data_IF_878740098915
#
_entry.id   IF_878740098915
#
_cell.length_a   1.000
_cell.length_b   1.000
_cell.length_c   1.000
_cell.angle_alpha   90.00
_cell.angle_beta   90.00
_cell.angle_gamma   90.00
#
_symmetry.space_group_name_H-M   'P 1'
#
loop_
_entity.id
_entity.type
_entity.pdbx_description
1 polymer ?
#
# COMPACT_ATOMS: atom_id res chain seq x y z
N UNK A 1 -10.63 30.95 -13.29
CA UNK A 1 -11.27 31.08 -13.06
C UNK A 1 -10.82 30.01 -11.71
N UNK A 2 -10.73 30.82 -10.93
CA UNK A 2 -10.41 29.61 -9.43
C UNK A 2 -11.65 28.51 -9.52
N UNK A 3 -11.41 26.92 -8.69
CA UNK A 3 -11.97 26.09 -8.75
C UNK A 3 -12.96 26.40 -7.74
N UNK A 4 -14.30 25.86 -8.21
CA UNK A 4 -15.55 26.05 -7.80
C UNK A 4 -15.21 24.61 -5.98
N UNK A 5 -16.32 25.08 -5.02
CA UNK A 5 -16.91 24.47 -4.03
C UNK A 5 -16.73 22.90 -4.36
N UNK A 6 -17.45 22.73 -5.01
CA UNK A 6 -17.92 21.52 -5.54
C UNK A 6 -16.87 20.33 -6.58
N UNK A 7 -15.89 21.47 -7.59
CA UNK A 7 -14.77 20.92 -7.92
C UNK A 7 -13.62 20.22 -6.46
N UNK A 8 -13.01 21.20 -5.32
CA UNK A 8 -12.61 20.96 -4.43
C UNK A 8 -13.29 19.48 -3.81
N UNK A 9 -14.39 19.78 -3.27
CA UNK A 9 -15.14 18.69 -3.04
C UNK A 9 -14.92 16.96 -3.19
N UNK A 10 -15.04 17.55 -5.16
CA UNK A 10 -14.83 16.03 -5.70
C UNK A 10 -13.33 15.69 -6.21
N UNK A 11 -12.97 16.32 -5.96
CA UNK A 11 -11.26 16.49 -6.09
C UNK A 11 -10.60 15.54 -4.73
N UNK A 12 -11.40 15.75 -3.86
CA UNK A 12 -10.73 15.89 -2.15
C UNK A 12 -11.52 13.92 -1.90
N UNK A 13 -12.91 13.50 -2.75
CA UNK A 13 -13.42 12.11 -2.50
C UNK A 13 -12.69 11.37 -3.56
N UNK A 14 -11.91 12.59 -4.76
CA UNK A 14 -11.17 11.22 -5.55
C UNK A 14 -9.79 10.74 -5.36
N UNK A 15 -9.24 12.04 -3.82
CA UNK A 15 -8.03 11.03 -2.96
C UNK A 15 -7.81 9.82 -2.34
N UNK A 16 -9.17 10.32 -1.68
CA UNK A 16 -9.95 9.53 -0.72
C UNK A 16 -10.14 8.08 -1.23
N UNK A 17 -10.69 7.95 -2.57
CA UNK A 17 -11.04 7.00 -3.38
C UNK A 17 -9.44 6.30 -3.59
N UNK A 18 -8.64 7.33 -4.10
CA UNK A 18 -7.16 6.28 -4.15
C UNK A 18 -6.48 6.33 -3.47
N UNK A 19 -6.47 7.01 -1.95
CA UNK A 19 -5.85 6.05 -1.15
C UNK A 19 -6.50 5.12 -0.64
N UNK A 20 -7.69 4.55 -0.99
CA UNK A 20 -8.42 3.15 -0.50
C UNK A 20 -8.06 2.11 -1.21
N UNK A 21 -7.78 2.59 -2.59
CA UNK A 21 -7.18 1.81 -3.37
C UNK A 21 -5.97 1.22 -3.47
N UNK A 22 -5.39 1.85 -3.15
CA UNK A 22 -3.63 1.50 -2.36
C UNK A 22 -3.79 1.14 -1.63
N UNK A 23 -4.39 0.89 0.04
CA UNK A 23 -4.69 0.24 0.76
C UNK A 23 -5.16 -1.01 0.39
N UNK A 24 -6.11 -0.95 -0.41
CA UNK A 24 -6.58 -2.78 -0.77
C UNK A 24 -5.18 -3.29 -1.38
N UNK A 25 -4.81 -2.62 -2.07
CA UNK A 25 -3.62 -2.88 -3.11
C UNK A 25 -2.18 -3.73 -2.00
N UNK A 26 -2.05 -2.63 -0.81
CA UNK A 26 -1.23 -3.20 0.27
C UNK A 26 -1.67 -4.19 0.94
N UNK A 27 -3.05 -5.17 1.45
CA UNK A 27 -3.61 -5.77 1.79
C UNK A 27 -3.85 -7.15 0.76
N UNK A 28 -3.30 -6.71 -0.65
CA UNK A 28 -3.12 -8.48 -1.63
C UNK A 28 -1.77 -8.29 -1.21
N UNK A 29 -1.09 -7.39 -1.49
CA UNK A 29 0.56 -7.91 -1.68
C UNK A 29 0.55 -8.49 0.03
N UNK A 30 0.33 -8.45 1.55
CA UNK A 30 0.51 -8.77 2.61
C UNK A 30 0.00 -10.40 2.74
N UNK A 31 -1.62 -10.70 2.07
CA UNK A 31 -1.89 -12.03 1.57
C UNK A 31 -1.15 -13.08 0.75
N UNK A 32 -0.41 -12.21 -0.22
CA UNK A 32 0.56 -12.71 -0.93
C UNK A 32 2.18 -13.14 0.02
N UNK A 33 2.46 -12.42 0.57
CA UNK A 33 3.80 -12.21 1.23
C UNK A 33 3.40 -13.56 2.26
N UNK A 34 2.32 -13.11 2.86
CA UNK A 34 1.92 -14.86 4.18
C UNK A 34 1.74 -16.00 2.82
N UNK A 35 1.72 -16.20 2.28
CA UNK A 35 1.41 -17.57 1.48
C UNK A 35 2.98 -17.84 0.94
N UNK A 36 3.59 -16.93 0.12
CA UNK A 36 4.96 -17.34 0.26
C UNK A 36 5.87 -17.51 1.09
N UNK A 37 5.82 -17.21 2.67
CA UNK A 37 5.58 -17.95 3.74
C UNK A 37 5.65 -19.10 4.31
N UNK A 38 4.61 -19.07 3.38
CA UNK A 38 3.85 -20.77 4.25
C UNK A 38 4.31 -21.73 3.04
N UNK A 39 4.92 -21.34 1.75
CA UNK A 39 5.85 -22.53 0.71
C UNK A 39 6.96 -22.89 1.65
N UNK A 40 6.56 -24.17 2.70
CA UNK A 40 7.79 -25.26 2.63
C UNK A 40 7.95 -26.38 1.93
N UNK A 41 8.46 -25.79 0.65
CA UNK A 41 9.35 -27.29 0.13
C UNK A 41 10.46 -27.26 1.05
N UNK A 42 10.77 -28.31 2.09
CA UNK A 42 11.93 -28.80 2.75
C UNK A 42 12.91 -30.15 1.95
N UNK A 43 14.04 -30.32 1.87
CA UNK A 43 15.00 -31.10 0.79
C UNK A 43 14.06 -32.30 1.35
N UNK A 44 13.25 -32.95 2.16
CA UNK A 44 12.53 -34.34 1.83
C UNK A 44 11.43 -34.19 0.41
N UNK A 45 11.00 -33.13 0.17
CA UNK A 45 10.57 -32.87 -1.12
C UNK A 45 11.25 -32.86 -2.33
N UNK A 46 12.50 -32.28 -2.57
CA UNK A 46 13.35 -32.36 -3.23
C UNK A 46 14.37 -33.96 -3.47
N UNK A 47 14.73 -34.65 -4.82
CA UNK A 47 15.33 -35.47 -4.55
C UNK A 47 16.93 -35.43 -3.88
N UNK A 48 17.39 -36.78 -3.22
CA UNK A 48 18.63 -36.53 -2.36
C UNK A 48 19.49 -36.13 -3.72
N UNK A 49 19.48 -35.88 -4.81
CA UNK A 49 20.85 -35.23 -5.86
C UNK A 49 20.50 -33.65 -5.66
N UNK A 50 19.19 -33.50 -5.96
CA UNK A 50 18.70 -32.18 -5.66
C UNK A 50 19.03 -31.32 -4.68
N UNK A 51 19.08 -32.33 -3.65
CA UNK A 51 19.95 -31.72 -2.13
C UNK A 51 20.89 -30.93 -2.17
N UNK A 52 21.62 -32.37 -2.21
CA UNK A 52 23.43 -32.30 -2.47
C UNK A 52 23.83 -30.92 -3.60
N UNK A 53 22.85 -30.70 -4.40
CA UNK A 53 23.10 -29.68 -5.55
C UNK A 53 22.80 -28.40 -4.66
N UNK A 54 22.35 -28.54 -3.78
CA UNK A 54 21.68 -27.13 -2.69
C UNK A 54 20.64 -26.93 -3.78
N UNK A 55 19.88 -27.10 -3.94
CA UNK A 55 18.20 -26.97 -4.35
C UNK A 55 17.03 -26.52 -3.52
N UNK A 56 17.14 -27.03 -2.32
CA UNK A 56 16.85 -26.35 -1.41
C UNK A 56 16.92 -25.60 -0.27
N UNK A 57 18.21 -24.90 -0.55
CA UNK A 57 19.00 -23.78 -0.13
C UNK A 57 18.61 -22.41 -1.13
N UNK A 58 18.63 -22.98 -2.11
CA UNK A 58 18.09 -21.72 -3.63
C UNK A 58 17.03 -21.42 -3.36
N UNK A 59 16.09 -22.14 -2.91
CA UNK A 59 14.80 -21.88 -2.91
C UNK A 59 14.31 -21.68 -1.89
N UNK A 60 14.99 -21.93 -0.33
CA UNK A 60 14.54 -21.06 0.57
C UNK A 60 14.74 -19.43 0.72
N UNK A 61 16.10 -18.76 -0.19
CA UNK A 61 16.52 -17.86 -0.60
C UNK A 61 15.26 -17.14 -1.11
N UNK A 62 15.19 -18.13 -2.08
CA UNK A 62 14.27 -17.33 -2.86
C UNK A 62 12.87 -16.86 -2.29
N UNK A 63 12.38 -18.12 -1.88
CA UNK A 63 10.92 -18.13 -0.65
C UNK A 63 10.94 -16.72 0.12
N UNK A 64 12.21 -16.52 0.63
CA UNK A 64 12.80 -15.13 1.57
C UNK A 64 12.87 -13.97 1.21
N UNK A 65 13.35 -13.63 -0.21
CA UNK A 65 13.58 -12.80 -1.17
C UNK A 65 12.12 -12.39 -1.59
N UNK A 66 10.98 -13.48 -1.86
CA UNK A 66 9.94 -13.03 -2.36
C UNK A 66 9.09 -12.36 -1.23
N UNK A 67 9.10 -12.77 -0.09
CA UNK A 67 8.53 -12.89 1.16
C UNK A 67 8.56 -10.95 1.60
N UNK A 68 9.91 -11.14 2.05
CA UNK A 68 10.52 -9.32 1.95
C UNK A 68 10.09 -8.25 0.98
N UNK A 69 10.21 -9.04 -0.40
CA UNK A 69 9.75 -7.55 -2.07
C UNK A 69 8.39 -7.36 -1.31
N UNK A 70 7.44 -8.36 -0.86
CA UNK A 70 6.00 -8.59 -1.12
C UNK A 70 5.95 -7.33 0.27
N UNK A 71 6.39 -7.67 1.02
CA UNK A 71 6.17 -6.88 2.33
C UNK A 71 7.19 -5.35 2.48
N UNK A 72 7.67 -4.90 1.42
CA UNK A 72 8.24 -3.67 1.28
C UNK A 72 7.27 -2.94 0.22
N UNK A 73 6.72 -3.68 -0.71
CA UNK A 73 5.86 -3.70 -1.51
C UNK A 73 4.35 -2.91 -0.75
N UNK A 74 3.90 -4.09 0.27
CA UNK A 74 2.94 -3.59 1.08
C UNK A 74 3.07 -2.04 1.89
N UNK A 75 4.63 -1.51 2.43
CA UNK A 75 5.14 -0.99 2.96
C UNK A 75 4.65 0.39 2.04
N UNK A 76 4.79 0.47 1.15
CA UNK A 76 5.12 1.60 -0.05
C UNK A 76 3.78 1.62 -0.30
N UNK A 77 2.80 0.76 -0.59
CA UNK A 77 1.33 1.75 -1.34
C UNK A 77 0.62 2.04 0.12
N UNK A 78 1.00 1.66 1.77
CA UNK A 78 0.39 2.24 2.57
C UNK A 78 0.73 3.57 2.86
N UNK A 79 2.27 3.94 2.58
CA UNK A 79 2.76 4.91 2.64
C UNK A 79 2.04 6.10 1.46
N UNK A 80 1.79 5.31 0.45
CA UNK A 80 1.02 6.39 -0.95
C UNK A 80 -0.28 6.10 -0.33
N UNK A 81 -1.23 5.23 0.13
CA UNK A 81 -2.44 5.22 0.72
C UNK A 81 -2.62 6.89 1.59
N UNK A 82 -1.27 7.07 2.76
CA UNK A 82 -1.29 7.59 3.78
C UNK A 82 -1.33 9.17 3.62
N UNK A 83 -0.04 9.48 2.29
CA UNK A 83 0.38 10.56 2.05
C UNK A 83 -0.97 11.12 1.22
N UNK A 84 -1.99 10.23 0.57
CA UNK A 84 -3.13 10.12 -0.17
C UNK A 84 -4.56 11.33 0.91
N UNK A 85 -4.57 10.36 2.25
CA UNK A 85 -5.54 10.89 3.13
C UNK A 85 -4.96 12.23 3.76
N UNK A 86 -3.75 12.27 3.88
CA UNK A 86 -3.00 13.42 4.48
C UNK A 86 -3.17 14.86 3.57
N UNK A 87 -3.37 14.51 2.41
CA UNK A 87 -3.55 15.33 1.56
C UNK A 87 -5.25 15.55 1.42
N UNK A 88 -6.05 15.21 1.26
CA UNK A 88 -7.14 15.18 1.44
C UNK A 88 -7.77 15.81 2.53
N UNK A 89 -7.37 15.30 3.81
CA UNK A 89 -7.57 15.90 5.06
C UNK A 89 -6.90 17.52 5.21
N UNK A 90 -5.75 17.95 4.46
CA UNK A 90 -5.56 19.00 4.43
C UNK A 90 -6.08 19.87 3.57
N UNK A 91 -7.02 19.63 2.70
CA UNK A 91 -7.36 20.15 1.69
C UNK A 91 -8.72 20.58 2.04
N UNK A 92 -9.75 19.30 3.13
CA UNK A 92 -10.65 19.80 3.85
C UNK A 92 -11.33 20.88 5.19
N UNK A 93 -9.54 20.96 5.86
CA UNK A 93 -8.99 21.58 7.15
C UNK A 93 -8.62 23.25 6.09
N UNK A 94 -8.65 23.12 5.28
CA UNK A 94 -8.27 24.71 4.10
C UNK A 94 -9.78 25.50 4.01
N UNK A 95 -10.09 24.33 3.21
CA UNK A 95 -12.02 25.07 2.94
C UNK A 95 -12.48 25.43 4.34
N UNK A 96 -12.90 24.81 4.88
CA UNK A 96 -13.71 24.63 6.37
C UNK A 96 -12.77 26.71 7.12
N UNK A 97 -11.48 26.59 7.02
CA UNK A 97 -11.00 27.63 7.18
C UNK A 97 -11.43 28.71 6.31
N UNK A 98 -11.20 28.89 4.97
CA UNK A 98 -11.26 29.95 3.71
C UNK A 98 -13.03 30.06 4.40
N UNK A 99 -14.03 28.73 4.46
CA UNK A 99 -15.38 29.71 4.95
C UNK A 99 -15.27 30.21 6.36
N UNK A 100 -14.91 30.19 7.28
CA UNK A 100 -14.97 30.91 8.40
C UNK A 100 -14.40 32.03 8.44
N UNK A 101 -12.98 32.37 7.42
CA UNK A 101 -12.69 33.10 7.09
C UNK A 101 -13.81 34.55 6.51
N UNK A 102 -14.68 33.66 5.64
CA UNK A 102 -15.49 34.54 4.89
C UNK A 102 -16.78 35.33 5.82
N UNK A 103 -17.01 34.43 6.21
CA UNK A 103 -18.52 34.66 7.59
C UNK A 103 -17.95 35.80 8.32
N UNK A 104 -16.69 35.57 9.22
CA UNK A 104 -16.34 36.69 10.18
C UNK A 104 -15.66 37.94 9.56
N UNK A 105 -15.86 38.74 8.13
CA UNK A 105 -16.17 39.80 7.77
C UNK A 105 -17.13 40.61 7.86
N UNK A 106 -18.24 39.77 8.49
CA UNK A 106 -19.16 40.98 8.37
C UNK A 106 -19.18 41.31 9.71
#
# INVERSE_FOLDING_TARGET
MPPTEQQIQASIQALRKDAATWAAGKDKLVDAAAVAARLELSALHFSYIADQLGLAEVYQQLQQRLYTLLNEGAANFLALATALDDAADGYEQDEINAVHRMTGIY
#
